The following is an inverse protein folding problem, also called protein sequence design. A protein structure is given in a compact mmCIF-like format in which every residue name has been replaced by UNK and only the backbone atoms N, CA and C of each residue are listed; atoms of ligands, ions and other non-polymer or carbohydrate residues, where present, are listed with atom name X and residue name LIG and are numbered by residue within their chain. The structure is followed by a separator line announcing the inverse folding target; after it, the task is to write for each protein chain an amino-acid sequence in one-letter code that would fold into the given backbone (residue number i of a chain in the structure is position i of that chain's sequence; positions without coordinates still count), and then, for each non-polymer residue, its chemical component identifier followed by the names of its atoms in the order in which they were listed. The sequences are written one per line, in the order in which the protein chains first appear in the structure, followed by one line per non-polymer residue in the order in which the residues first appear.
data_IF_284855135744
#
_entry.id   IF_284855135744
#
_cell.length_a   1.000
_cell.length_b   1.000
_cell.length_c   1.000
_cell.angle_alpha   90.00
_cell.angle_beta   90.00
_cell.angle_gamma   90.00
#
_symmetry.space_group_name_H-M   'P 1'
#
loop_
_entity.id
_entity.type
_entity.pdbx_description
1 polymer ?
#
# COMPACT_ATOMS: atom_id res chain seq x y z
N UNK A 1 16.07 2.29 12.90
CA UNK A 1 17.38 1.21 13.20
C UNK A 1 16.73 -0.43 13.10
N UNK A 2 16.08 -0.67 14.05
CA UNK A 2 15.73 -2.09 14.49
C UNK A 2 14.83 -2.37 13.61
N UNK A 3 13.29 -1.74 13.43
CA UNK A 3 12.30 -2.16 12.58
C UNK A 3 12.65 -1.60 11.20
N UNK A 4 13.50 -0.68 10.59
CA UNK A 4 13.67 -0.63 9.29
C UNK A 4 14.68 -1.90 8.83
N UNK A 5 15.76 -2.12 9.62
CA UNK A 5 16.57 -3.64 9.03
C UNK A 5 16.05 -4.59 8.98
N UNK A 6 14.50 -4.57 9.91
CA UNK A 6 13.42 -6.04 9.60
C UNK A 6 12.90 -5.83 8.24
N UNK A 7 12.38 -4.60 7.85
CA UNK A 7 11.43 -4.32 7.05
C UNK A 7 12.28 -4.38 5.67
N UNK A 8 13.74 -3.93 5.65
CA UNK A 8 14.75 -4.32 4.50
C UNK A 8 14.66 -5.38 4.31
N UNK A 9 15.13 -6.31 5.27
CA UNK A 9 15.02 -7.92 4.99
C UNK A 9 13.78 -8.62 4.68
N UNK A 10 12.51 -8.09 5.02
CA UNK A 10 11.20 -8.70 4.64
C UNK A 10 10.62 -8.65 2.81
N UNK A 11 10.86 -7.02 2.77
CA UNK A 11 11.18 -6.50 1.45
C UNK A 11 12.16 -7.51 0.73
N UNK A 12 13.38 -7.54 0.57
CA UNK A 12 14.04 -8.35 0.13
C UNK A 12 13.76 -9.94 -0.07
N UNK A 13 12.94 -10.21 1.20
CA UNK A 13 12.56 -11.86 0.75
C UNK A 13 11.05 -11.33 0.09
N UNK A 14 9.97 -10.78 -0.11
CA UNK A 14 8.84 -10.73 -0.93
C UNK A 14 9.37 -10.53 -2.62
N UNK A 15 10.65 -9.95 -2.43
CA UNK A 15 11.29 -9.40 -3.66
C UNK A 15 11.42 -10.76 -4.75
N UNK A 16 12.57 -11.26 -4.06
CA UNK A 16 13.42 -12.38 -4.05
C UNK A 16 12.43 -14.09 -4.59
N UNK A 17 11.27 -13.99 -3.94
CA UNK A 17 10.40 -15.22 -3.99
C UNK A 17 9.04 -14.26 -5.43
N UNK A 18 9.45 -13.23 -5.74
CA UNK A 18 8.27 -13.03 -6.69
C UNK A 18 7.08 -12.45 -6.53
N UNK A 19 7.00 -12.16 -4.96
CA UNK A 19 5.75 -12.66 -4.37
C UNK A 19 4.97 -10.74 -4.53
N UNK A 20 6.03 -9.65 -4.51
CA UNK A 20 5.82 -8.42 -4.05
C UNK A 20 7.31 -7.57 -4.47
N UNK A 21 7.43 -6.56 -5.74
CA UNK A 21 8.60 -5.81 -6.12
C UNK A 21 8.70 -4.93 -4.88
N UNK A 22 9.64 -3.82 -4.59
CA UNK A 22 9.59 -2.81 -4.15
C UNK A 22 8.75 -1.67 -3.70
N UNK A 23 8.50 -1.50 -5.50
CA UNK A 23 7.52 -0.62 -6.21
C UNK A 23 6.03 -0.91 -5.60
N UNK A 24 5.82 -2.05 -5.03
CA UNK A 24 4.43 -2.64 -5.37
C UNK A 24 4.53 -2.48 -3.65
N UNK A 25 5.14 -2.50 -2.76
CA UNK A 25 5.20 -2.56 -1.19
C UNK A 25 4.77 -1.10 -0.63
N UNK A 26 5.90 0.12 -1.44
CA UNK A 26 6.23 1.20 -1.89
C UNK A 26 4.51 2.01 -1.90
N UNK A 27 3.77 1.14 -3.10
CA UNK A 27 2.72 1.98 -3.20
C UNK A 27 1.31 1.43 -2.44
N UNK A 28 1.93 0.18 -1.82
CA UNK A 28 0.65 -0.16 -0.73
C UNK A 28 0.85 0.34 0.46
N UNK A 29 2.18 0.85 0.89
CA UNK A 29 2.43 2.04 1.90
C UNK A 29 1.96 3.13 2.08
N UNK A 30 1.86 4.17 0.69
CA UNK A 30 1.16 4.91 0.52
C UNK A 30 -0.16 4.57 0.05
N UNK A 31 -0.73 3.83 0.01
CA UNK A 31 -2.03 3.71 0.07
C UNK A 31 -2.66 3.66 1.60
N UNK A 32 -2.00 2.88 2.54
CA UNK A 32 -1.86 2.83 3.97
C UNK A 32 -2.37 4.45 4.71
N UNK A 33 -1.17 4.51 4.16
CA UNK A 33 -1.17 6.01 5.30
C UNK A 33 -2.12 7.09 4.67
N UNK A 34 -2.59 6.95 3.27
CA UNK A 34 -3.92 7.73 2.66
C UNK A 34 -5.11 7.44 3.37
N UNK A 35 -5.07 6.12 3.43
CA UNK A 35 -6.21 5.63 4.04
C UNK A 35 -6.49 6.04 5.87
N UNK A 36 -5.42 5.85 6.22
CA UNK A 36 -5.67 6.33 7.50
C UNK A 36 -5.64 8.06 7.96
N UNK A 37 -5.24 8.60 6.95
CA UNK A 37 -5.29 9.97 6.98
C UNK A 37 -6.81 10.34 6.53
N UNK A 38 -7.78 9.57 5.70
CA UNK A 38 -9.18 9.71 5.57
C UNK A 38 -10.09 8.91 6.73
N UNK A 39 -9.48 8.24 7.12
CA UNK A 39 -10.40 7.57 8.27
C UNK A 39 -10.81 8.40 9.74
N UNK A 40 -12.06 8.84 9.83
CA UNK A 40 -12.55 9.72 10.97
C UNK A 40 -11.56 9.13 12.28
N UNK A 41 -11.62 9.61 13.18
CA UNK A 41 -11.28 8.90 14.35
C UNK A 41 -12.24 8.27 15.07
N UNK A 42 -11.66 7.27 15.27
CA UNK A 42 -13.01 5.99 15.91
C UNK A 42 -13.23 5.04 14.99
N UNK A 43 -13.15 5.26 14.17
CA UNK A 43 -13.33 3.81 12.51
C UNK A 43 -12.48 3.64 12.24
N UNK A 44 -12.47 1.92 11.75
CA UNK A 44 -11.17 1.41 11.21
C UNK A 44 -10.95 2.07 10.36
N UNK A 45 -9.30 2.01 10.61
CA UNK A 45 -8.75 2.20 8.74
C UNK A 45 -8.79 0.62 8.29
N UNK A 46 -9.54 1.08 6.39
CA UNK A 46 -9.74 0.18 5.64
C UNK A 46 -8.95 0.84 4.88
N UNK A 47 -8.48 -0.45 3.10
CA UNK A 47 -7.64 0.18 2.53
C UNK A 47 -8.56 0.79 1.56
N UNK A 48 -9.83 0.42 1.53
CA UNK A 48 -10.94 1.37 0.48
C UNK A 48 -11.37 2.81 1.14
N UNK A 49 -10.64 3.44 2.21
CA UNK A 49 -10.80 4.56 2.70
C UNK A 49 -9.58 5.24 1.91
N UNK A 50 -8.53 4.67 1.47
CA UNK A 50 -7.69 5.23 0.52
C UNK A 50 -8.64 6.14 -0.59
N UNK A 51 -8.33 7.62 -0.30
CA UNK A 51 -9.43 8.49 -1.39
C UNK A 51 -8.57 8.47 -3.03
N UNK A 52 -7.57 7.61 -3.22
CA UNK A 52 -7.23 7.65 -4.20
C UNK A 52 -7.58 5.63 -4.72
N UNK A 53 -8.14 4.64 -3.96
CA UNK A 53 -8.60 3.59 -4.14
C UNK A 53 -9.22 3.00 -5.08
N UNK A 54 -9.66 4.55 -5.73
CA UNK A 54 -10.92 4.84 -7.11
C UNK A 54 -10.47 5.52 -8.27
N UNK A 55 -9.18 5.59 -9.09
CA UNK A 55 -9.09 5.27 -10.14
C UNK A 55 -9.78 4.28 -10.99
N UNK A 56 -10.83 3.44 -10.26
CA UNK A 56 -11.02 2.24 -11.11
C UNK A 56 -11.90 2.04 -12.31
N UNK A 57 -11.22 1.41 -13.16
CA UNK A 57 -11.74 1.27 -14.64
C UNK A 57 -11.67 2.52 -15.91
N UNK A 58 -10.54 2.25 -16.58
CA UNK A 58 -10.74 2.85 -17.90
C UNK A 58 -11.71 2.47 -18.40
N UNK A 59 -12.47 2.90 -18.45
CA UNK A 59 -13.19 2.59 -19.86
C UNK A 59 -12.29 2.64 -21.30
N UNK A 60 -12.67 1.39 -22.13
CA UNK A 60 -11.98 0.92 -22.91
C UNK A 60 -13.00 2.11 -24.13
N UNK A 61 -12.01 2.92 -24.69
CA UNK A 61 -12.59 4.04 -25.30
C UNK A 61 -12.49 3.46 -26.38
N UNK A 62 -13.82 3.15 -27.01
CA UNK A 62 -13.33 2.43 -29.32
C UNK A 62 -13.01 2.95 -29.96
#
# INVERSE_FOLDING_TARGET
DYYEHWLAALENLLSAKGIAGKGDVDALAAAWERAAHATPHGKPILLDNDPSSTKGRSSPSG
#
